data_IF_689066786105
#
_entry.id   IF_689066786105
#
_cell.length_a   1.000
_cell.length_b   1.000
_cell.length_c   1.000
_cell.angle_alpha   90.00
_cell.angle_beta   90.00
_cell.angle_gamma   90.00
#
_symmetry.space_group_name_H-M   'P 1'
#
loop_
_entity.id
_entity.type
_entity.pdbx_description
1 polymer ?
#
# COMPACT_ATOMS: atom_id res chain seq x y z
N UNK A 1 38.72 -7.00 -29.01
CA UNK A 1 37.39 -6.80 -27.95
C UNK A 1 36.32 -5.46 -28.89
N UNK A 2 37.50 -4.38 -29.21
CA UNK A 2 37.36 -3.07 -30.34
C UNK A 2 36.34 -3.37 -31.29
N UNK A 3 36.75 -4.90 -32.20
CA UNK A 3 35.65 -4.78 -32.97
C UNK A 3 34.75 -5.22 -33.22
N UNK A 4 34.22 -6.33 -31.63
CA UNK A 4 33.68 -7.01 -31.73
C UNK A 4 32.47 -5.45 -31.36
N UNK A 5 32.68 -5.00 -30.45
CA UNK A 5 31.66 -3.59 -29.91
C UNK A 5 31.30 -3.23 -31.15
N UNK A 6 31.93 -2.12 -31.97
CA UNK A 6 31.76 -1.76 -33.21
C UNK A 6 30.77 -2.30 -34.31
N UNK A 7 30.94 -4.02 -34.34
CA UNK A 7 30.27 -4.79 -34.74
C UNK A 7 28.92 -4.86 -34.68
N UNK A 8 28.44 -4.46 -33.02
CA UNK A 8 27.32 -4.55 -32.15
C UNK A 8 26.69 -3.45 -32.52
N UNK A 9 27.32 -2.38 -32.56
CA UNK A 9 26.79 -0.62 -32.92
C UNK A 9 26.33 -0.20 -34.35
N UNK A 10 25.73 -1.31 -34.57
CA UNK A 10 25.29 -0.64 -36.21
C UNK A 10 23.41 -0.67 -35.20
N UNK A 11 23.40 0.82 -34.99
CA UNK A 11 22.62 1.48 -34.67
C UNK A 11 20.89 0.86 -34.61
N UNK A 12 20.65 0.27 -35.63
CA UNK A 12 19.61 -0.18 -36.10
C UNK A 12 19.35 -1.68 -35.62
N UNK A 13 20.12 -2.42 -35.98
CA UNK A 13 20.15 -3.87 -35.07
C UNK A 13 19.82 -3.88 -33.69
N UNK A 14 20.83 -2.73 -33.17
CA UNK A 14 20.92 -2.55 -31.57
C UNK A 14 19.26 -2.39 -31.35
N UNK A 15 18.72 -1.48 -31.48
CA UNK A 15 17.32 -0.86 -31.33
C UNK A 15 16.07 -1.83 -31.54
N UNK A 16 16.63 -2.76 -32.57
CA UNK A 16 15.61 -3.73 -32.73
C UNK A 16 15.86 -5.00 -32.00
N UNK A 17 17.17 -4.66 -31.40
CA UNK A 17 17.32 -6.42 -30.02
C UNK A 17 16.99 -5.40 -28.33
N UNK A 18 17.16 -4.30 -28.37
CA UNK A 18 16.41 -3.65 -27.12
C UNK A 18 15.05 -3.11 -27.21
N UNK A 19 14.14 -3.41 -28.27
CA UNK A 19 12.61 -2.64 -28.24
C UNK A 19 11.94 -3.89 -27.29
N UNK A 20 12.30 -4.96 -27.45
CA UNK A 20 11.44 -6.09 -26.23
C UNK A 20 11.51 -5.39 -25.16
N UNK A 21 12.91 -5.40 -24.55
CA UNK A 21 13.13 -5.42 -23.46
C UNK A 21 12.76 -3.82 -22.97
N UNK A 22 12.32 -2.90 -23.52
CA UNK A 22 12.17 -1.29 -23.70
C UNK A 22 10.69 -1.66 -22.97
N UNK A 23 9.57 -2.08 -23.61
CA UNK A 23 8.33 -2.55 -23.56
C UNK A 23 8.37 -3.23 -22.00
N UNK A 24 9.26 -3.86 -22.07
CA UNK A 24 8.96 -5.17 -20.81
C UNK A 24 9.26 -4.36 -19.51
N UNK A 25 10.26 -3.46 -19.16
CA UNK A 25 10.81 -2.29 -18.60
C UNK A 25 9.72 -1.76 -18.33
N UNK A 26 9.20 -1.31 -19.51
CA UNK A 26 8.12 -0.06 -19.38
C UNK A 26 6.99 -0.73 -18.49
N UNK A 27 5.87 -2.00 -18.89
CA UNK A 27 5.29 -2.42 -18.34
C UNK A 27 5.46 -2.62 -17.00
N UNK A 28 6.35 -3.37 -16.85
CA UNK A 28 7.23 -3.69 -14.81
C UNK A 28 7.42 -2.51 -13.93
N UNK A 29 8.09 -1.52 -14.26
CA UNK A 29 7.75 0.03 -13.78
C UNK A 29 6.30 0.60 -13.73
N UNK A 30 5.61 0.18 -14.63
CA UNK A 30 4.65 0.95 -14.51
C UNK A 30 3.42 -0.03 -13.36
N UNK A 31 3.45 -1.39 -13.71
CA UNK A 31 3.04 -2.17 -12.81
C UNK A 31 2.89 -1.97 -11.22
N UNK A 32 4.77 -2.02 -10.81
CA UNK A 32 5.21 -1.85 -9.07
C UNK A 32 5.31 -0.40 -9.40
N UNK A 33 5.23 0.56 -9.75
CA UNK A 33 5.52 1.89 -9.22
C UNK A 33 4.38 3.15 -9.58
N UNK A 34 3.52 2.44 -10.71
CA UNK A 34 2.19 3.31 -10.64
C UNK A 34 0.85 2.51 -10.17
N UNK A 35 0.92 1.63 -11.23
CA UNK A 35 -0.37 0.70 -10.79
C UNK A 35 -0.56 0.38 -9.75
N UNK A 36 0.32 -0.60 -8.99
CA UNK A 36 -0.16 -1.01 -7.78
C UNK A 36 0.23 -0.23 -6.35
N UNK A 37 0.60 1.26 -6.54
CA UNK A 37 0.18 2.03 -5.35
C UNK A 37 -0.79 3.00 -5.24
N UNK A 38 -1.13 2.99 -6.87
CA UNK A 38 -2.52 3.52 -7.00
C UNK A 38 -3.58 2.70 -6.99
N UNK A 39 -3.93 1.51 -7.02
CA UNK A 39 -4.24 0.33 -6.70
C UNK A 39 -4.78 0.15 -5.87
N UNK A 40 -4.04 0.51 -4.76
CA UNK A 40 -3.82 -0.01 -3.14
C UNK A 40 -4.42 1.22 -2.56
N UNK A 41 -4.17 2.89 -2.92
CA UNK A 41 -5.14 3.81 -2.87
C UNK A 41 -6.24 4.13 -3.12
N UNK A 42 -6.77 3.44 -4.11
CA UNK A 42 -8.13 3.10 -4.89
C UNK A 42 -9.12 2.26 -4.14
N UNK A 43 -8.76 1.23 -3.82
CA UNK A 43 -9.48 0.69 -3.16
C UNK A 43 -9.39 0.70 -1.34
N UNK A 44 -8.84 1.61 -0.99
CA UNK A 44 -8.91 1.95 0.59
C UNK A 44 -8.84 3.74 0.62
N UNK A 45 -9.47 4.38 -0.37
CA UNK A 45 -9.64 5.48 -0.29
C UNK A 45 -10.39 6.44 0.68
N UNK A 46 -11.02 5.89 1.74
CA UNK A 46 -11.04 6.03 3.19
C UNK A 46 -10.30 5.97 4.31
N UNK A 47 -9.39 5.04 3.89
CA UNK A 47 -8.68 4.64 4.95
C UNK A 47 -7.45 5.59 5.09
N UNK A 48 -7.05 6.42 3.83
CA UNK A 48 -5.73 7.46 3.74
C UNK A 48 -6.33 8.84 3.83
N UNK A 49 -5.07 9.68 5.05
CA UNK A 49 -5.81 10.62 5.16
C UNK A 49 -5.68 11.88 4.29
N UNK A 50 -4.98 11.84 3.07
CA UNK A 50 -4.17 12.85 2.35
C UNK A 50 -5.14 12.48 0.67
N UNK A 51 -4.85 13.20 0.31
CA UNK A 51 -5.30 13.16 -1.25
C UNK A 51 -4.61 12.93 -2.43
N UNK A 52 -4.86 11.94 -3.33
CA UNK A 52 -4.07 10.70 -4.54
C UNK A 52 -3.13 12.03 -5.05
N UNK A 53 -3.26 13.24 -5.06
CA UNK A 53 -2.10 14.22 -5.59
C UNK A 53 -0.96 14.65 -5.01
N UNK A 54 -0.72 14.03 -3.74
CA UNK A 54 0.55 13.89 -2.60
C UNK A 54 1.21 12.64 -2.86
N UNK A 55 0.55 11.86 -3.63
CA UNK A 55 1.43 10.03 -3.95
C UNK A 55 1.64 10.53 -5.64
N UNK A 56 1.70 11.10 -6.01
CA UNK A 56 2.21 11.69 -7.89
C UNK A 56 3.83 11.44 -7.54
N UNK A 57 4.40 12.77 -6.87
CA UNK A 57 5.35 13.20 -7.19
C UNK A 57 6.53 11.97 -6.74
N UNK A 58 5.95 11.46 -5.44
CA UNK A 58 7.33 10.10 -5.12
C UNK A 58 6.92 8.78 -6.82
N UNK A 59 5.68 8.08 -6.88
CA UNK A 59 5.67 7.22 -7.61
C UNK A 59 6.36 7.34 -8.94
N UNK A 60 5.89 8.81 -9.36
CA UNK A 60 6.11 9.36 -11.11
C UNK A 60 7.95 9.06 -10.77
N UNK A 61 8.44 9.90 -9.58
CA UNK A 61 9.98 9.57 -9.54
C UNK A 61 10.81 8.29 -9.82
N UNK A 62 9.85 7.81 -8.50
CA UNK A 62 10.27 6.38 -8.39
C UNK A 62 10.56 5.30 -10.07
N UNK A 63 9.35 5.62 -10.49
CA UNK A 63 8.55 4.93 -11.77
C UNK A 63 9.97 5.55 -12.82
N UNK A 64 10.18 6.42 -13.39
CA UNK A 64 11.34 6.88 -14.05
C UNK A 64 12.75 6.51 -13.54
N UNK A 65 13.17 6.58 -12.52
CA UNK A 65 14.36 6.28 -11.58
C UNK A 65 14.82 4.84 -12.37
N UNK A 66 13.83 3.75 -11.85
CA UNK A 66 13.90 2.49 -12.11
C UNK A 66 14.07 2.62 -13.28
N UNK A 67 13.05 2.74 -13.85
CA UNK A 67 12.94 2.21 -15.57
C UNK A 67 14.26 2.66 -16.40
N UNK A 68 14.88 3.56 -16.06
CA UNK A 68 16.23 4.30 -16.17
C UNK A 68 17.28 2.86 -15.83
N UNK A 69 17.07 2.86 -14.91
CA UNK A 69 17.69 1.91 -14.37
C UNK A 69 17.74 0.55 -14.91
N UNK A 70 16.57 -0.26 -15.17
CA UNK A 70 16.24 -1.27 -15.95
C UNK A 70 16.94 -1.31 -17.45
N UNK A 71 16.37 0.20 -17.92
CA UNK A 71 17.04 -0.10 -19.49
C UNK A 71 18.26 -0.06 -19.51
N UNK A 72 18.93 1.15 -19.04
CA UNK A 72 20.87 0.79 -18.42
C UNK A 72 21.17 -0.85 -18.24
N UNK A 73 20.39 -1.69 -16.93
CA UNK A 73 20.94 -2.85 -16.80
C UNK A 73 20.55 -4.16 -18.04
N UNK A 74 19.85 -3.58 -19.18
CA UNK A 74 19.43 -4.35 -20.21
C UNK A 74 20.65 -4.03 -21.23
N UNK A 75 20.81 -3.13 -21.45
CA UNK A 75 21.90 -2.70 -22.00
C UNK A 75 23.20 -2.69 -21.65
N UNK A 76 23.65 -2.79 -20.35
CA UNK A 76 24.91 -3.35 -20.10
C UNK A 76 24.60 -5.23 -20.42
N UNK A 77 23.78 -5.78 -20.27
CA UNK A 77 24.02 -7.13 -20.19
C UNK A 77 23.79 -7.56 -21.65
N UNK A 78 23.79 -6.54 -22.63
CA UNK A 78 23.28 -6.87 -23.91
C UNK A 78 24.95 -6.83 -24.74
N UNK A 79 25.72 -5.93 -23.98
CA UNK A 79 27.31 -5.66 -24.22
C UNK A 79 27.75 -7.20 -23.80
N UNK A 80 27.66 -7.24 -22.85
CA UNK A 80 27.91 -8.90 -22.44
C UNK A 80 28.13 -10.22 -22.86
N UNK A 81 26.82 -9.85 -23.43
CA UNK A 81 26.73 -11.02 -24.67
C UNK A 81 25.66 -11.86 -25.10
N UNK A 82 24.72 -12.12 -26.02
CA UNK A 82 23.56 -12.51 -26.47
C UNK A 82 22.59 -13.95 -26.13
N UNK A 83 23.78 -14.44 -25.00
CA UNK A 83 23.00 -15.80 -24.17
C UNK A 83 22.85 -15.03 -22.87
N UNK A 84 23.42 -14.32 -22.06
CA UNK A 84 22.98 -13.58 -21.16
C UNK A 84 21.60 -12.49 -21.28
N UNK A 85 21.92 -11.69 -22.28
CA UNK A 85 20.67 -10.70 -22.55
C UNK A 85 19.20 -11.57 -22.50
N UNK A 86 19.82 -13.27 -23.48
CA UNK A 86 18.39 -13.81 -23.71
C UNK A 86 17.90 -14.01 -22.17
N UNK A 87 18.73 -14.65 -21.24
CA UNK A 87 18.51 -15.33 -19.82
C UNK A 87 17.66 -14.46 -19.21
N UNK A 88 18.39 -12.97 -18.92
CA UNK A 88 18.05 -11.79 -18.25
C UNK A 88 16.31 -10.93 -18.68
N UNK A 89 16.03 -11.42 -20.36
CA UNK A 89 15.14 -11.56 -20.77
C UNK A 89 14.18 -12.07 -20.70
N UNK A 90 14.56 -13.26 -20.60
CA UNK A 90 13.45 -14.71 -20.00
C UNK A 90 13.16 -14.46 -18.56
N UNK A 91 14.13 -14.37 -17.60
CA UNK A 91 13.88 -14.11 -16.75
C UNK A 91 12.89 -12.81 -15.86
N UNK A 92 13.30 -11.91 -16.45
CA UNK A 92 12.50 -10.55 -16.20
C UNK A 92 11.08 -10.69 -16.97
N UNK A 93 11.01 -11.14 -18.08
CA UNK A 93 9.22 -11.48 -18.70
C UNK A 93 8.78 -12.65 -17.82
N UNK A 94 9.41 -13.91 -17.36
CA UNK A 94 8.48 -14.58 -16.73
C UNK A 94 8.48 -13.65 -15.37
N UNK A 95 8.96 -12.99 -14.70
CA UNK A 95 8.96 -12.44 -13.20
C UNK A 95 7.79 -11.13 -13.97
N UNK A 96 7.72 -10.38 -14.80
CA UNK A 96 6.98 -9.87 -14.96
C UNK A 96 5.17 -10.08 -15.36
N UNK A 97 5.15 -11.31 -16.03
CA UNK A 97 3.83 -12.24 -16.21
C UNK A 97 3.50 -13.24 -14.69
N UNK A 98 4.59 -12.98 -13.65
CA UNK A 98 4.36 -13.78 -12.23
C UNK A 98 4.14 -12.51 -11.79
N UNK A 99 4.15 -11.17 -11.41
CA UNK A 99 3.89 -10.54 -10.66
C UNK A 99 2.38 -9.65 -11.18
N UNK A 100 2.27 -10.13 -12.49
CA UNK A 100 0.88 -9.35 -13.00
C UNK A 100 -0.12 -10.63 -12.35
N UNK A 101 -0.12 -11.53 -12.45
CA UNK A 101 -0.96 -12.90 -11.78
C UNK A 101 -1.38 -12.99 -10.36
N UNK A 102 0.07 -12.68 -10.03
CA UNK A 102 0.19 -12.58 -8.71
C UNK A 102 -0.46 -11.41 -7.81
N UNK A 103 -0.38 -10.42 -8.35
CA UNK A 103 -0.89 -8.85 -7.93
C UNK A 103 -2.81 -9.40 -7.87
N UNK A 104 -3.35 -9.67 -9.18
CA UNK A 104 -4.94 -9.32 -9.85
C UNK A 104 -5.18 -10.35 -9.42
N UNK A 105 -4.82 -11.67 -9.06
CA UNK A 105 -5.53 -13.08 -8.97
C UNK A 105 -5.59 -13.91 -7.82
N UNK A 106 -3.90 -13.55 -7.13
CA UNK A 106 -3.20 -14.48 -5.90
C UNK A 106 -3.69 -13.42 -4.49
N UNK A 107 -3.60 -12.26 -4.36
CA UNK A 107 -3.46 -11.60 -3.41
C UNK A 107 -5.09 -11.84 -3.38
N UNK A 108 -5.47 -13.06 -2.00
CA UNK A 108 -6.57 -12.50 -1.26
C UNK A 108 -6.56 -12.90 -0.31
N UNK A 109 -7.69 -12.55 0.82
CA UNK A 109 -6.96 -13.01 2.17
C UNK A 109 -6.26 -13.04 2.84
N UNK A 110 -5.50 -12.03 2.59
CA UNK A 110 -3.97 -11.87 2.94
C UNK A 110 -4.36 -11.09 4.51
N UNK A 111 -3.59 -11.67 5.75
CA UNK A 111 -3.39 -10.85 6.90
C UNK A 111 -3.97 -10.01 7.13
N UNK A 112 -4.65 -8.87 8.29
CA UNK A 112 -4.26 -7.67 8.31
C UNK A 112 -3.05 -7.19 8.60
N UNK A 113 -3.08 -5.96 8.08
CA UNK A 113 -1.38 -5.44 8.54
C UNK A 113 -1.56 -4.38 9.43
N UNK A 114 -2.24 -4.87 10.74
CA UNK A 114 -2.77 -3.67 11.67
C UNK A 114 -1.55 -3.72 12.94
N UNK A 115 -0.37 -4.17 12.89
CA UNK A 115 0.57 -4.25 13.73
C UNK A 115 0.48 -5.72 14.65
N UNK A 116 -0.47 -6.08 14.63
CA UNK A 116 -0.39 -7.65 15.24
C UNK A 116 0.35 -8.85 14.37
N UNK A 117 0.85 -9.58 15.14
CA UNK A 117 1.67 -10.51 15.08
C UNK A 117 0.88 -11.21 13.91
N UNK A 118 1.44 -11.34 12.61
CA UNK A 118 1.15 -12.65 11.54
C UNK A 118 1.01 -13.99 12.25
N UNK A 119 -0.04 -14.58 12.02
CA UNK A 119 -0.18 -16.49 12.38
C UNK A 119 0.46 -16.76 10.48
N UNK A 120 1.56 -16.90 9.99
CA UNK A 120 1.68 -17.00 8.87
C UNK A 120 1.58 -18.92 8.79
N UNK A 121 1.37 -19.29 9.30
CA UNK A 121 1.24 -20.99 9.55
C UNK A 121 -0.48 -21.07 8.76
N UNK A 122 -1.43 -19.98 9.17
CA UNK A 122 -2.55 -20.13 8.59
C UNK A 122 -2.67 -20.15 6.96
N UNK A 123 -1.57 -18.82 6.55
CA UNK A 123 -1.49 -19.27 5.14
C UNK A 123 -0.67 -19.76 4.70
N UNK A 124 0.18 -20.78 4.50
CA UNK A 124 0.51 -22.07 4.13
C UNK A 124 0.22 -22.69 2.62
N UNK A 125 -1.21 -22.66 2.70
CA UNK A 125 -1.85 -23.25 1.62
C UNK A 125 -1.71 -22.38 0.09
N UNK A 126 -2.07 -21.25 0.86
CA UNK A 126 -2.18 -19.75 -0.05
C UNK A 126 -0.45 -19.57 -0.59
N UNK A 127 0.15 -19.70 0.31
CA UNK A 127 1.80 -20.00 -0.33
C UNK A 127 2.14 -20.86 -1.08
N UNK A 128 1.75 -22.17 -1.07
CA UNK A 128 2.15 -23.31 -1.94
C UNK A 128 1.13 -23.06 -3.51
N UNK A 129 -0.43 -22.87 -3.30
CA UNK A 129 -0.63 -22.05 -4.40
C UNK A 129 -0.40 -21.50 -4.93
N UNK A 130 0.40 -20.43 -4.58
CA UNK A 130 1.00 -19.20 -5.44
C UNK A 130 2.62 -19.68 -5.90
N UNK A 131 2.83 -20.72 -5.29
CA UNK A 131 4.66 -21.13 -5.81
C UNK A 131 4.51 -22.06 -6.60
N UNK A 132 3.32 -23.10 -6.93
CA UNK A 132 3.02 -23.77 -7.92
C UNK A 132 2.20 -22.91 -8.83
N UNK A 133 1.82 -21.78 -8.82
CA UNK A 133 1.67 -20.93 -10.20
C UNK A 133 2.81 -20.29 -10.49
N UNK A 134 3.41 -19.84 -9.63
CA UNK A 134 4.80 -19.09 -10.05
C UNK A 134 5.77 -20.28 -11.06
N UNK A 135 6.02 -21.41 -10.80
CA UNK A 135 6.60 -22.34 -10.91
C UNK A 135 6.47 -22.96 -12.50
N UNK A 136 4.59 -23.11 -12.72
CA UNK A 136 3.80 -23.49 -13.58
C UNK A 136 4.30 -22.04 -14.92
N UNK A 137 4.34 -20.91 -14.54
CA UNK A 137 4.46 -19.63 -15.56
C UNK A 137 5.90 -19.79 -15.84
N UNK A 138 6.71 -20.15 -14.85
CA UNK A 138 8.47 -20.17 -15.39
C UNK A 138 8.30 -21.17 -16.21
N UNK A 139 7.73 -22.71 -16.06
CA UNK A 139 7.92 -23.79 -17.07
C UNK A 139 7.40 -23.51 -18.27
N UNK A 140 6.27 -22.90 -18.50
CA UNK A 140 5.52 -22.30 -19.95
C UNK A 140 6.24 -21.96 -21.12
N UNK A 141 6.44 -20.20 -19.80
CA UNK A 141 7.76 -19.38 -20.42
C UNK A 141 9.08 -19.85 -20.69
N UNK A 142 9.31 -20.73 -20.10
CA UNK A 142 10.96 -21.82 -20.53
C UNK A 142 10.55 -22.20 -21.92
N UNK A 143 9.36 -23.05 -21.98
CA UNK A 143 8.92 -23.71 -22.87
C UNK A 143 8.94 -22.84 -24.56
N UNK A 144 8.22 -21.87 -23.98
CA UNK A 144 8.23 -21.03 -25.34
C UNK A 144 9.39 -20.21 -25.88
N UNK A 145 10.62 -20.02 -24.60
CA UNK A 145 11.89 -19.40 -25.32
C UNK A 145 12.52 -20.55 -25.94
N UNK A 146 12.59 -22.17 -25.60
CA UNK A 146 13.23 -22.90 -26.23
C UNK A 146 12.82 -23.19 -27.44
N UNK A 147 10.90 -23.56 -27.57
CA UNK A 147 10.38 -23.83 -29.02
C UNK A 147 10.24 -22.94 -29.82
N UNK A 148 10.39 -21.28 -29.57
CA UNK A 148 9.92 -20.32 -30.47
C UNK A 148 11.56 -20.00 -31.01
N UNK A 149 11.59 -19.71 -32.56
CA UNK A 149 12.71 -18.61 -33.32
C UNK A 149 12.57 -16.97 -32.30
N UNK A 150 13.91 -16.79 -31.76
CA UNK A 150 14.20 -15.92 -31.15
C UNK A 150 13.88 -14.88 -31.53
N UNK A 151 13.84 -14.45 -33.00
CA UNK A 151 12.68 -13.13 -33.78
C UNK A 151 11.08 -13.48 -33.43
N UNK A 152 10.49 -14.61 -33.40
CA UNK A 152 9.17 -14.84 -32.98
C UNK A 152 8.78 -14.07 -31.05
N UNK A 153 10.29 -15.05 -30.53
CA UNK A 153 10.34 -14.35 -28.72
C UNK A 153 9.85 -12.94 -28.96
N UNK A 154 11.12 -12.46 -29.16
CA UNK A 154 10.92 -11.00 -29.33
C UNK A 154 10.14 -10.35 -29.85
N UNK A 155 9.14 -10.82 -30.47
CA UNK A 155 7.83 -10.11 -30.79
C UNK A 155 6.82 -10.00 -29.83
N UNK A 156 6.63 -11.37 -29.69
CA UNK A 156 5.67 -12.14 -28.36
C UNK A 156 5.88 -11.24 -27.34
N UNK A 157 6.98 -10.94 -26.50
CA UNK A 157 7.33 -9.96 -25.44
C UNK A 157 7.32 -9.09 -25.39
N UNK A 158 7.26 -8.05 -26.84
CA UNK A 158 7.43 -6.90 -26.75
C UNK A 158 5.17 -6.51 -27.14
N UNK A 159 5.13 -7.21 -28.01
CA UNK A 159 3.30 -7.65 -28.05
C UNK A 159 2.26 -7.93 -26.59
N UNK A 160 2.82 -8.74 -25.85
CA UNK A 160 2.40 -9.28 -24.79
C UNK A 160 2.44 -7.85 -23.62
N UNK A 161 4.01 -7.39 -23.01
CA UNK A 161 4.18 -6.54 -22.87
C UNK A 161 3.22 -4.79 -23.17
N UNK A 162 3.27 -4.90 -23.93
CA UNK A 162 2.34 -3.30 -24.53
C UNK A 162 0.55 -3.84 -24.39
N UNK A 163 0.19 -5.46 -24.08
CA UNK A 163 -0.58 -5.51 -24.16
C UNK A 163 -1.43 -5.58 -22.50
N UNK A 164 -0.46 -5.82 -21.80
CA UNK A 164 -0.55 -6.01 -20.43
C UNK A 164 -0.81 -4.52 -19.81
N UNK A 165 0.29 -3.81 -20.33
CA UNK A 165 0.57 -2.07 -19.95
C UNK A 165 -0.61 -1.64 -20.10
N UNK A 166 -1.41 -1.86 -21.21
CA UNK A 166 -3.07 -1.04 -21.70
C UNK A 166 -4.10 -1.74 -21.10
N UNK A 167 -3.73 -2.86 -20.40
CA UNK A 167 -4.42 -3.19 -19.55
C UNK A 167 -4.81 -2.62 -18.19
N UNK A 168 -3.66 -2.41 -17.43
CA UNK A 168 -3.05 -1.64 -16.50
C UNK A 168 -3.86 -0.77 -15.95
N UNK A 169 -3.03 0.16 -17.69
CA UNK A 169 -3.80 1.65 -18.01
C UNK A 169 -5.37 1.58 -17.83
N UNK A 170 -6.00 0.99 -18.48
CA UNK A 170 -7.00 1.04 -18.60
C UNK A 170 -8.15 0.36 -17.23
N UNK A 171 -7.27 -0.13 -16.61
CA UNK A 171 -8.17 -1.06 -15.41
C UNK A 171 -8.12 0.35 -14.40
N UNK A 172 -7.07 0.69 -14.44
CA UNK A 172 -6.57 2.25 -13.21
C UNK A 172 -7.29 3.32 -13.54
N UNK A 173 -7.53 3.73 -14.86
CA UNK A 173 -8.09 4.73 -15.23
C UNK A 173 -9.90 4.73 -15.00
N UNK A 174 -10.34 2.93 -15.14
CA UNK A 174 -11.54 2.75 -14.89
C UNK A 174 -11.79 3.21 -13.18
N UNK A 175 -10.62 2.08 -12.76
CA UNK A 175 -10.46 2.57 -11.25
C UNK A 175 -10.69 3.88 -10.62
N UNK A 176 -9.98 4.62 -11.19
CA UNK A 176 -9.93 5.93 -10.34
C UNK A 176 -11.04 6.80 -11.24
N UNK A 177 -12.49 6.44 -11.96
CA UNK A 177 -13.01 7.56 -12.21
C UNK A 177 -14.24 7.10 -11.64
N UNK A 178 -14.70 5.75 -11.77
CA UNK A 178 -15.71 4.84 -10.24
C UNK A 178 -15.60 5.68 -8.93
N UNK A 179 -13.78 5.70 -8.25
CA UNK A 179 -13.95 5.60 -7.28
C UNK A 179 -13.56 7.23 -6.70
N UNK A 180 -14.01 8.16 -8.11
CA UNK A 180 -13.97 9.95 -7.45
C UNK A 180 -12.39 10.27 -6.67
N UNK A 181 -11.22 9.50 -7.39
CA UNK A 181 -10.17 9.58 -6.65
C UNK A 181 -9.89 11.14 -6.61
N UNK A 182 -10.08 11.70 -7.57
CA UNK A 182 -9.66 12.84 -7.90
C UNK A 182 -10.40 14.61 -7.07
N UNK A 183 -11.49 13.81 -6.51
CA UNK A 183 -12.12 14.91 -5.78
C UNK A 183 -11.58 15.34 -4.19
N UNK A 184 -11.83 16.30 -4.15
CA UNK A 184 -10.67 16.91 -2.72
C UNK A 184 -11.77 16.72 -1.73
N UNK A 185 -10.93 15.73 -0.76
CA UNK A 185 -11.73 15.56 0.61
C UNK A 185 -11.33 16.59 1.60
N UNK A 186 -12.60 16.69 2.43
CA UNK A 186 -12.31 17.30 3.42
C UNK A 186 -12.34 16.37 4.77
N UNK A 187 -10.74 16.77 5.20
CA UNK A 187 -10.10 15.86 6.46
C UNK A 187 -9.90 16.93 7.43
N UNK A 188 -10.51 16.56 8.52
CA UNK A 188 -10.28 17.29 9.38
C UNK A 188 -8.68 17.50 9.72
N UNK A 189 -8.04 18.31 9.94
CA UNK A 189 -7.11 18.36 10.39
C UNK A 189 -6.47 18.58 11.73
N UNK A 190 -5.53 18.13 12.29
CA UNK A 190 -5.06 18.27 13.57
C UNK A 190 -4.20 19.80 13.33
N UNK A 191 -4.94 20.77 13.82
CA UNK A 191 -4.01 22.03 14.23
C UNK A 191 -3.07 22.25 15.39
N UNK A 192 -2.39 23.39 15.51
CA UNK A 192 -1.44 23.51 16.72
C UNK A 192 -2.21 24.90 17.23
N UNK A 193 -2.85 25.59 16.13
CA UNK A 193 -3.33 27.31 16.15
C UNK A 193 -4.11 26.73 18.11
N UNK A 194 -4.07 27.48 18.83
CA UNK A 194 -4.76 27.61 20.20
C UNK A 194 -4.71 26.39 20.89
N UNK A 195 -4.01 24.96 20.75
CA UNK A 195 -3.52 23.85 21.31
C UNK A 195 -3.34 24.75 22.73
N UNK A 196 -2.82 25.26 22.81
CA UNK A 196 -2.28 25.71 24.68
C UNK A 196 -3.05 27.35 24.93
N UNK A 197 -4.01 27.29 24.70
CA UNK A 197 -4.73 28.90 24.87
C UNK A 197 -5.90 28.41 25.76
N UNK A 198 -5.82 28.62 26.46
CA UNK A 198 -7.36 28.55 27.08
C UNK A 198 -8.02 29.92 27.91
N UNK A 199 -9.14 29.00 28.19
CA UNK A 199 -10.46 29.94 28.82
C UNK A 199 -10.03 30.91 30.47
N UNK A 200 -9.66 32.08 30.41
CA UNK A 200 -9.82 33.28 31.10
C UNK A 200 -10.98 32.50 32.75
N UNK A 201 -12.20 32.16 32.17
CA UNK A 201 -13.12 31.81 32.70
C UNK A 201 -13.18 30.41 33.82
N UNK A 202 -13.61 29.56 32.14
CA UNK A 202 -13.97 27.73 33.02
C UNK A 202 -13.08 27.23 31.78
N UNK A 203 -12.44 26.20 32.00
CA UNK A 203 -11.87 25.35 31.19
C UNK A 203 -12.05 23.88 32.05
N UNK A 204 -12.35 23.01 30.51
CA UNK A 204 -12.87 21.17 31.12
C UNK A 204 -12.32 20.86 29.92
N UNK A 205 -11.35 19.90 30.77
CA UNK A 205 -9.98 19.21 29.82
C UNK A 205 -10.35 17.64 30.65
N UNK A 206 -10.47 17.23 29.38
CA UNK A 206 -10.73 15.99 29.22
C UNK A 206 -8.65 15.30 28.96
N UNK A 207 -8.47 13.57 29.80
CA UNK A 207 -7.09 13.25 29.49
C UNK A 207 -7.56 12.01 29.10
N UNK A 208 -7.88 11.96 27.62
CA UNK A 208 -7.44 9.98 27.37
C UNK A 208 -6.20 9.71 27.48
N UNK A 209 -6.03 8.67 28.23
CA UNK A 209 -5.01 7.78 28.50
C UNK A 209 -5.23 6.19 27.38
N UNK A 210 -5.04 5.93 26.61
CA UNK A 210 -4.59 4.90 25.58
C UNK A 210 -3.71 3.94 26.94
N UNK A 211 -3.95 2.51 26.26
CA UNK A 211 -3.87 1.71 27.04
C UNK A 211 -3.25 1.39 28.50
N UNK A 212 -3.54 1.92 29.52
CA UNK A 212 -3.68 2.20 30.42
C UNK A 212 -4.72 1.16 31.64
N UNK A 213 -3.87 0.08 32.12
CA UNK A 213 -4.95 -0.55 32.54
C UNK A 213 -4.64 -0.22 34.30
N UNK A 214 -5.57 -1.25 35.51
CA UNK A 214 -5.47 -0.80 36.51
C UNK A 214 -4.50 -1.35 36.99
N UNK A 215 -4.03 -2.56 36.96
CA UNK A 215 -2.71 -2.90 37.59
C UNK A 215 -1.51 -2.01 37.72
N UNK A 216 -1.17 -1.52 35.99
CA UNK A 216 -0.02 -0.56 35.60
C UNK A 216 -0.35 1.20 35.91
N UNK A 217 -1.87 1.23 36.51
CA UNK A 217 -1.94 2.34 37.63
C UNK A 217 -1.66 1.86 38.45
N UNK A 218 -1.93 1.45 39.02
CA UNK A 218 -1.48 1.14 40.77
C UNK A 218 -0.15 1.38 41.16
N UNK A 219 0.61 0.42 39.98
CA UNK A 219 1.81 0.23 40.42
C UNK A 219 2.74 1.72 39.99
N UNK A 220 2.51 2.71 39.01
CA UNK A 220 2.86 4.40 39.27
C UNK A 220 2.23 4.59 40.49
N UNK A 221 1.70 4.67 40.77
CA UNK A 221 0.78 4.87 42.26
C UNK A 221 1.32 5.03 43.34
N UNK A 222 1.99 3.38 43.46
CA UNK A 222 3.16 2.96 44.78
C UNK A 222 4.03 3.35 44.27
N UNK A 223 4.94 3.52 43.30
CA UNK A 223 6.19 4.03 42.49
C UNK A 223 6.50 5.19 43.35
N UNK A 224 5.11 6.45 43.50
CA UNK A 224 5.31 7.76 43.28
C UNK A 224 4.04 8.37 43.86
N UNK A 225 4.21 8.06 45.46
CA UNK A 225 3.50 8.52 46.29
C UNK A 225 3.37 10.40 46.28
N UNK A 226 4.33 10.74 45.52
CA UNK A 226 3.87 12.20 45.12
C UNK A 226 2.97 12.53 44.21
N UNK A 227 2.34 11.68 43.85
CA UNK A 227 1.28 11.58 42.58
C UNK A 227 0.05 12.03 44.08
N UNK A 228 -0.05 12.13 45.08
CA UNK A 228 -1.42 11.36 45.85
C UNK A 228 -1.39 13.25 46.09
N UNK A 229 -0.74 14.24 46.61
CA UNK A 229 -0.66 15.34 46.54
C UNK A 229 -1.26 16.25 45.19
N UNK A 230 -1.00 15.56 44.34
CA UNK A 230 -1.30 16.59 43.10
C UNK A 230 -2.45 15.99 42.52
N UNK A 231 -2.95 14.56 42.92
CA UNK A 231 -4.73 14.28 42.83
C UNK A 231 -5.79 14.62 44.01
N UNK A 232 -5.23 15.43 44.67
CA UNK A 232 -6.30 15.58 46.18
C UNK A 232 -7.65 15.74 45.66
N UNK A 233 -8.01 16.48 44.37
CA UNK A 233 -9.18 17.03 44.17
C UNK A 233 -10.01 16.06 43.01
N UNK A 234 -9.20 15.08 42.73
CA UNK A 234 -10.00 13.84 41.72
C UNK A 234 -10.75 12.83 42.45
N UNK A 235 -11.50 12.33 42.03
CA UNK A 235 -12.11 11.05 42.28
C UNK A 235 -11.96 10.35 41.43
N UNK A 236 -11.43 9.19 42.02
CA UNK A 236 -11.20 7.70 41.70
C UNK A 236 -12.48 6.71 41.53
N UNK A 237 -12.48 6.04 40.12
CA UNK A 237 -13.24 5.25 39.65
C UNK A 237 -12.71 3.59 39.99
N UNK A 238 -12.48 3.01 40.80
CA UNK A 238 -11.95 1.64 40.80
C UNK A 238 -12.51 0.54 39.96
N UNK A 239 -13.14 0.98 39.83
CA UNK A 239 -14.71 -0.14 39.36
C UNK A 239 -14.74 0.32 38.13
N UNK A 240 -14.10 1.19 37.38
CA UNK A 240 -14.78 1.51 35.77
C UNK A 240 -14.51 0.85 34.45
N UNK A 241 -15.28 0.60 34.12
CA UNK A 241 -14.32 -0.36 32.50
C UNK A 241 -14.87 -0.12 31.30
N UNK A 242 -14.11 -0.15 30.34
CA UNK A 242 -14.41 0.71 29.24
C UNK A 242 -15.50 -0.27 28.59
N UNK A 243 -16.31 0.63 27.77
CA UNK A 243 -17.76 -0.25 27.19
C UNK A 243 -16.97 -0.99 25.98
N UNK A 244 -15.96 -0.93 25.31
CA UNK A 244 -15.58 -2.02 24.49
C UNK A 244 -14.03 -2.68 24.16
N UNK A 245 -13.48 -3.01 24.21
CA UNK A 245 -11.42 -3.79 24.32
C UNK A 245 -10.79 -2.97 23.48
N UNK A 246 -11.28 -2.22 22.52
CA UNK A 246 -10.67 -1.08 21.69
C UNK A 246 -10.64 0.46 21.58
N UNK A 247 -9.98 0.88 21.67
CA UNK A 247 -10.38 2.37 21.66
C UNK A 247 -10.48 2.96 20.55
N UNK A 248 -10.69 2.39 19.68
CA UNK A 248 -11.75 2.67 17.88
C UNK A 248 -12.92 2.68 18.06
N UNK A 249 -13.58 1.70 19.18
CA UNK A 249 -15.02 1.91 19.47
C UNK A 249 -15.35 2.66 20.78
N UNK A 250 -14.18 2.38 21.64
CA UNK A 250 -14.28 2.94 23.09
C UNK A 250 -15.13 4.63 22.91
N UNK A 251 -14.12 5.23 22.13
CA UNK A 251 -14.07 6.77 21.95
C UNK A 251 -15.16 7.16 21.70
N UNK A 252 -15.47 6.55 20.73
CA UNK A 252 -17.33 7.18 19.94
C UNK A 252 -18.17 6.91 20.54
N UNK A 253 -18.52 5.96 21.60
CA UNK A 253 -19.35 5.20 22.66
C UNK A 253 -18.70 6.79 23.66
N UNK A 254 -17.84 6.83 24.47
CA UNK A 254 -17.51 7.47 25.40
C UNK A 254 -17.96 9.35 24.99
N UNK A 255 -17.88 9.36 23.95
CA UNK A 255 -17.65 11.10 23.25
C UNK A 255 -19.34 10.75 22.92
N UNK A 256 -20.41 10.24 22.69
CA UNK A 256 -21.96 10.15 22.15
C UNK A 256 -22.34 9.97 23.45
N UNK A 257 -22.12 8.37 24.20
CA UNK A 257 -23.12 7.95 24.73
C UNK A 257 -23.90 6.86 23.90
N UNK A 258 -23.62 6.58 22.90
CA UNK A 258 -24.40 5.88 21.75
C UNK A 258 -23.40 4.66 21.25
N UNK A 259 -23.97 3.70 21.53
CA UNK A 259 -23.78 2.37 21.43
C UNK A 259 -23.17 1.77 20.22
N UNK A 260 -22.81 1.12 19.40
CA UNK A 260 -22.23 0.70 18.11
C UNK A 260 -23.26 -0.79 18.34
N UNK A 261 -24.24 -1.05 17.85
CA UNK A 261 -25.52 -1.98 17.71
C UNK A 261 -24.96 -3.02 16.40
N UNK A 262 -24.16 -3.13 15.81
CA UNK A 262 -23.62 -4.00 14.77
C UNK A 262 -25.05 -3.92 13.66
N UNK A 263 -25.75 -2.93 13.53
CA UNK A 263 -27.01 -2.47 12.67
C UNK A 263 -26.60 -2.11 11.41
N UNK A 264 -25.15 -1.00 11.19
CA UNK A 264 -24.64 -0.34 9.78
C UNK A 264 -23.26 -0.95 9.71
N UNK A 265 -22.45 -0.60 8.95
CA UNK A 265 -20.99 -0.66 9.02
C UNK A 265 -20.04 0.64 9.79
N UNK A 266 -19.18 -0.08 10.75
CA UNK A 266 -18.31 0.25 11.91
C UNK A 266 -18.37 1.97 10.99
N UNK A 267 -17.75 2.23 10.05
CA UNK A 267 -17.22 3.70 9.30
C UNK A 267 -18.44 4.42 9.75
N UNK A 268 -19.76 3.97 8.83
CA UNK A 268 -20.94 4.78 8.98
C UNK A 268 -21.40 5.45 10.18
N UNK A 269 -21.05 4.47 11.11
CA UNK A 269 -21.54 4.92 12.55
C UNK A 269 -20.53 5.70 12.74
N UNK A 270 -19.40 5.79 13.29
CA UNK A 270 -17.73 6.10 13.31
C UNK A 270 -18.30 8.13 13.15
N UNK A 271 -18.71 8.31 11.59
CA UNK A 271 -18.78 9.17 10.65
C UNK A 271 -20.33 9.93 11.20
N UNK A 272 -21.32 9.42 11.58
CA UNK A 272 -22.53 9.71 11.68
C UNK A 272 -22.27 10.35 13.17
N UNK A 273 -21.59 9.20 14.43
CA UNK A 273 -21.53 10.02 15.82
C UNK A 273 -21.00 11.42 15.83
N UNK A 274 -19.70 11.29 14.94
CA UNK A 274 -19.10 12.61 15.55
C UNK A 274 -19.91 14.05 14.55
N UNK A 275 -20.86 13.69 13.58
CA UNK A 275 -21.57 14.78 13.24
C UNK A 275 -22.77 14.86 13.73
N UNK A 276 -23.05 14.00 14.29
CA UNK A 276 -24.95 14.22 14.77
C UNK A 276 -24.75 14.24 16.58
N UNK A 277 -23.44 13.52 17.24
CA UNK A 277 -23.47 13.83 19.02
C UNK A 277 -23.72 14.86 19.15
N UNK A 278 -24.90 15.03 19.88
CA UNK A 278 -25.55 15.98 21.54
C UNK A 278 -23.96 16.83 22.10
N UNK A 279 -23.25 15.99 22.00
CA UNK A 279 -21.96 16.56 23.15
C UNK A 279 -21.27 17.70 21.96
N UNK A 280 -21.10 17.14 20.53
CA UNK A 280 -20.40 17.79 19.59
C UNK A 280 -21.29 19.31 19.25
N UNK A 281 -22.48 19.26 19.46
CA UNK A 281 -23.97 20.04 18.94
C UNK A 281 -23.32 21.48 20.02
N UNK A 282 -23.31 20.64 21.35
CA UNK A 282 -23.20 21.57 22.30
C UNK A 282 -22.00 22.34 22.82
N UNK A 283 -20.43 22.15 21.99
CA UNK A 283 -19.45 22.27 22.21
C UNK A 283 -19.22 23.47 20.60
N UNK A 284 -20.55 23.79 19.85
CA UNK A 284 -20.72 24.59 18.92
C UNK A 284 -21.34 25.71 18.80
#
# INVERSE_FOLDING_TARGET
>A
MKSRLQKKWNNGKMLAELKPAFFLSLTFCFMIFIYAPLELYINNVDEFWYDVYLLFPFIIKDFFLFLLFSIVGFLVVYLFGNVAYKIVLYCYFTGTVACYIQGNYMVKNLPPLDGTDVNWSLYQSQFVKSTIVWVIIAIVCLILFIVLKYDRIKKAVSYISVFLLLILVSTITVLSINNNIFEKKEYARFTKVDQFEMSTDTNFIIFLLDAVDEECFWQVWQEHPEYEDAMTDFTFYNNAMSGYAYTEHSLPLILSGEWFENKEPFIDYRNRIFKSSPFFNYLR
#
